data_IF_673760914371
#
_entry.id   IF_673760914371
#
_cell.length_a   1.000
_cell.length_b   1.000
_cell.length_c   1.000
_cell.angle_alpha   90.00
_cell.angle_beta   90.00
_cell.angle_gamma   90.00
#
_symmetry.space_group_name_H-M   'P 1'
#
loop_
_entity.id
_entity.type
_entity.pdbx_description
1 polymer ?
#
# COMPACT_ATOMS: atom_id res chain seq x y z
N UNK A 1 12.33 -24.14 -24.60
CA UNK A 1 10.92 -23.95 -25.11
C UNK A 1 9.62 -24.50 -24.43
N UNK A 2 9.33 -23.87 -24.01
CA UNK A 2 7.97 -24.44 -22.85
C UNK A 2 6.94 -24.05 -23.80
N UNK A 3 6.53 -26.02 -23.79
CA UNK A 3 5.42 -26.62 -24.44
C UNK A 3 3.92 -25.53 -24.47
N UNK A 4 3.43 -25.90 -25.74
CA UNK A 4 2.39 -24.89 -25.18
C UNK A 4 1.12 -25.70 -24.21
N UNK A 5 1.23 -26.74 -23.66
CA UNK A 5 0.85 -27.06 -22.65
C UNK A 5 1.04 -26.57 -21.18
N UNK A 6 2.39 -26.31 -20.96
CA UNK A 6 2.79 -25.05 -20.03
C UNK A 6 1.97 -23.95 -20.08
N UNK A 7 1.79 -23.43 -21.26
CA UNK A 7 1.47 -21.81 -21.57
C UNK A 7 -0.08 -22.04 -20.99
N UNK A 8 -0.99 -23.28 -21.68
CA UNK A 8 -2.25 -22.96 -21.04
C UNK A 8 -2.09 -23.62 -19.70
N UNK A 9 -1.87 -23.99 -18.58
CA UNK A 9 -1.53 -24.30 -17.51
C UNK A 9 -1.50 -23.38 -16.44
N UNK A 10 -0.31 -22.43 -17.25
CA UNK A 10 0.12 -21.49 -16.59
C UNK A 10 -1.23 -20.32 -16.54
N UNK A 11 -1.67 -20.18 -17.53
CA UNK A 11 -3.12 -19.22 -17.67
C UNK A 11 -4.25 -20.00 -17.37
N UNK A 12 -4.48 -20.72 -16.96
CA UNK A 12 -5.31 -21.26 -15.63
C UNK A 12 -5.02 -21.45 -14.71
N UNK A 13 -3.85 -21.17 -14.03
CA UNK A 13 -3.13 -21.04 -12.77
C UNK A 13 -3.56 -19.70 -12.45
N UNK A 14 -3.28 -18.59 -12.99
CA UNK A 14 -3.47 -17.53 -13.31
C UNK A 14 -4.92 -16.78 -13.23
N UNK A 15 -5.67 -17.63 -13.60
CA UNK A 15 -7.21 -17.08 -14.03
C UNK A 15 -8.11 -18.08 -12.74
N UNK A 16 -7.50 -19.00 -11.93
CA UNK A 16 -8.02 -19.52 -10.68
C UNK A 16 -7.53 -18.73 -9.52
N UNK A 17 -6.36 -17.65 -9.64
CA UNK A 17 -5.70 -17.04 -8.33
C UNK A 17 -6.34 -15.97 -8.92
N UNK A 18 -6.77 -15.40 -10.35
CA UNK A 18 -7.58 -13.87 -10.27
C UNK A 18 -9.02 -14.25 -9.65
N UNK A 19 -9.76 -15.78 -9.62
CA UNK A 19 -11.15 -15.52 -9.08
C UNK A 19 -11.08 -16.20 -7.53
N UNK A 20 -9.98 -16.58 -7.15
CA UNK A 20 -9.93 -16.63 -5.89
C UNK A 20 -9.64 -15.25 -4.84
N UNK A 21 -9.43 -14.22 -5.53
CA UNK A 21 -9.08 -12.80 -5.24
C UNK A 21 -10.51 -11.90 -5.13
N UNK A 22 -11.48 -12.15 -6.22
CA UNK A 22 -12.61 -11.52 -6.12
C UNK A 22 -13.28 -11.43 -5.38
N UNK A 23 -13.70 -10.58 -4.76
CA UNK A 23 -14.80 -10.35 -3.84
C UNK A 23 -14.37 -10.78 -2.47
N UNK A 24 -12.85 -10.81 -1.92
CA UNK A 24 -12.24 -10.93 -0.74
C UNK A 24 -12.13 -9.70 -0.33
N UNK A 25 -12.52 -9.56 0.90
CA UNK A 25 -12.01 -8.44 1.68
C UNK A 25 -10.76 -8.46 2.55
N UNK A 26 -9.73 -7.14 2.84
CA UNK A 26 -9.39 -7.22 3.47
C UNK A 26 -9.79 -6.84 4.43
N UNK A 27 -9.24 -7.40 5.64
CA UNK A 27 -9.61 -6.80 6.93
C UNK A 27 -8.78 -6.14 7.94
N UNK A 28 -8.80 -4.54 8.03
CA UNK A 28 -7.74 -4.16 8.46
C UNK A 28 -8.25 -3.97 10.28
N UNK A 29 -7.50 -3.51 10.80
CA UNK A 29 -7.35 -3.64 12.67
C UNK A 29 -7.90 -1.54 12.50
N UNK A 30 -9.25 -1.75 12.85
CA UNK A 30 -9.66 -1.02 13.60
C UNK A 30 -9.65 0.32 14.71
N UNK A 31 -9.69 1.42 15.18
CA UNK A 31 -9.09 1.64 16.06
C UNK A 31 -9.96 0.67 17.49
N UNK A 32 -9.11 1.53 18.86
CA UNK A 32 -9.43 0.69 19.40
C UNK A 32 -8.88 -0.81 19.90
N UNK A 33 -9.31 -1.39 20.75
CA UNK A 33 -9.26 -2.62 21.45
C UNK A 33 -9.75 -3.76 20.20
N UNK A 34 -9.09 -4.24 19.83
CA UNK A 34 -9.88 -5.60 19.12
C UNK A 34 -9.02 -7.00 19.43
N UNK A 35 -9.66 -8.01 19.51
CA UNK A 35 -9.20 -9.22 19.57
C UNK A 35 -8.51 -10.10 17.95
N UNK A 36 -7.26 -10.69 18.03
CA UNK A 36 -6.70 -11.18 16.69
C UNK A 36 -6.76 -12.75 17.08
N UNK A 37 -7.62 -13.80 16.34
CA UNK A 37 -6.95 -14.83 16.54
C UNK A 37 -6.27 -15.67 15.29
N UNK A 38 -5.10 -15.77 15.41
CA UNK A 38 -4.37 -16.28 13.91
C UNK A 38 -4.69 -17.62 13.80
N UNK A 39 -5.13 -17.98 12.33
CA UNK A 39 -5.15 -19.36 12.40
C UNK A 39 -4.22 -20.00 11.48
N UNK A 40 -3.54 -21.53 11.70
CA UNK A 40 -2.60 -21.97 11.61
C UNK A 40 -2.82 -22.21 9.73
N UNK A 41 -1.52 -22.59 8.53
CA UNK A 41 -2.10 -23.26 7.78
C UNK A 41 -2.75 -24.75 7.55
N UNK A 42 -3.79 -25.21 7.46
CA UNK A 42 -4.66 -25.69 6.85
C UNK A 42 -3.96 -27.00 6.38
N UNK A 43 -3.01 -27.06 5.47
CA UNK A 43 -2.38 -27.81 4.48
C UNK A 43 -1.00 -28.63 5.46
N UNK A 44 -0.53 -27.68 6.11
CA UNK A 44 1.10 -28.24 6.78
C UNK A 44 0.33 -26.96 8.17
N UNK A 45 -0.23 -27.46 8.98
CA UNK A 45 0.56 -26.87 10.18
C UNK A 45 1.96 -26.10 10.79
N UNK A 46 2.93 -26.72 10.23
CA UNK A 46 4.12 -26.18 10.24
C UNK A 46 4.90 -25.27 9.27
N UNK A 47 3.74 -25.08 8.32
CA UNK A 47 4.16 -24.17 7.37
C UNK A 47 4.07 -22.90 7.81
N UNK A 48 4.34 -21.99 6.87
CA UNK A 48 4.46 -20.09 6.83
C UNK A 48 2.72 -19.88 7.21
N UNK A 49 2.37 -19.08 8.21
CA UNK A 49 0.39 -19.61 8.31
C UNK A 49 0.37 -17.70 7.66
N UNK A 50 1.85 -16.78 7.09
CA UNK A 50 1.46 -15.04 6.24
C UNK A 50 2.38 -15.44 4.91
N UNK A 51 1.57 -14.31 4.65
CA UNK A 51 2.63 -13.55 3.08
C UNK A 51 2.23 -11.97 3.22
N UNK A 52 3.46 -11.60 3.02
CA UNK A 52 4.11 -10.72 2.98
C UNK A 52 3.51 -9.88 1.49
N UNK A 53 3.01 -8.89 1.90
CA UNK A 53 2.18 -7.82 1.21
C UNK A 53 2.27 -6.39 1.01
N UNK A 54 2.13 -5.64 0.12
CA UNK A 54 1.78 -4.19 -0.43
C UNK A 54 1.53 -3.57 -1.49
N UNK A 55 0.43 -2.83 -1.22
CA UNK A 55 0.03 -1.56 -2.70
C UNK A 55 0.21 -0.25 -1.99
N UNK A 56 0.50 0.20 -3.63
CA UNK A 56 0.53 1.40 -3.74
C UNK A 56 -0.99 2.11 -4.09
N UNK A 57 -0.83 2.65 -3.04
CA UNK A 57 -2.34 3.35 -2.95
C UNK A 57 -2.39 4.72 -4.34
N UNK A 58 -2.09 4.96 -5.35
CA UNK A 58 -2.32 6.66 -5.91
C UNK A 58 -4.06 7.03 -5.56
N UNK A 59 -4.12 7.99 -4.99
CA UNK A 59 -5.50 9.05 -5.75
C UNK A 59 -4.75 10.51 -6.02
N UNK A 60 -6.05 10.06 -7.59
CA UNK A 60 -6.06 10.91 -8.32
C UNK A 60 -7.54 11.92 -8.77
N UNK A 61 -7.05 13.06 -8.94
CA UNK A 61 -8.63 13.49 -9.73
C UNK A 61 -8.75 13.54 -10.87
N UNK A 62 -10.12 12.88 -11.61
CA UNK A 62 -10.20 13.17 -12.71
C UNK A 62 -11.26 13.40 -13.11
N UNK A 63 -11.44 14.74 -13.68
CA UNK A 63 -13.13 15.55 -14.26
C UNK A 63 -13.85 15.48 -12.81
N UNK A 64 -13.26 16.30 -11.67
CA UNK A 64 -13.56 16.70 -10.34
C UNK A 64 -14.13 15.47 -9.74
N UNK A 65 -13.53 13.84 -9.82
CA UNK A 65 -14.18 13.15 -9.12
C UNK A 65 -13.28 12.35 -8.83
N UNK A 66 -12.38 12.03 -7.12
CA UNK A 66 -11.37 11.58 -6.63
C UNK A 66 -11.59 9.71 -7.05
N UNK A 67 -10.01 9.87 -7.59
CA UNK A 67 -10.15 8.15 -7.63
C UNK A 67 -8.77 7.42 -7.12
N UNK A 68 -9.25 6.30 -6.78
CA UNK A 68 -7.85 5.64 -6.19
C UNK A 68 -7.62 4.17 -6.91
N UNK A 69 -6.49 4.65 -7.35
CA UNK A 69 -6.06 3.03 -7.86
C UNK A 69 -4.86 2.54 -7.15
N UNK A 70 -5.18 1.39 -6.88
CA UNK A 70 -4.70 0.05 -5.75
C UNK A 70 -3.86 -0.61 -6.66
N UNK A 71 -2.44 -1.01 -6.93
CA UNK A 71 -1.31 -1.89 -7.89
C UNK A 71 -0.47 -2.46 -6.34
N UNK A 72 -0.06 -3.83 -6.72
CA UNK A 72 0.64 -4.60 -6.04
C UNK A 72 1.90 -4.09 -6.04
N UNK A 73 2.66 -3.60 -4.60
CA UNK A 73 3.78 -3.60 -4.76
C UNK A 73 5.05 -5.01 -4.88
N UNK A 74 5.19 -5.38 -5.59
CA UNK A 74 6.17 -6.12 -6.47
C UNK A 74 7.69 -6.65 -4.99
N UNK A 75 8.09 -5.57 -4.57
CA UNK A 75 9.13 -5.44 -4.11
C UNK A 75 8.11 -5.83 -2.49
N UNK A 76 7.45 -5.38 -1.98
CA UNK A 76 6.99 -5.83 -0.68
C UNK A 76 6.31 -6.88 -0.75
N UNK A 77 5.72 -7.15 -1.74
CA UNK A 77 4.96 -8.97 -1.78
C UNK A 77 5.81 -9.61 -1.76
N UNK A 78 6.94 -10.04 -2.99
CA UNK A 78 7.58 -11.54 -3.74
C UNK A 78 8.65 -10.43 -3.49
N UNK A 79 9.10 -9.53 -2.77
CA UNK A 79 10.87 -9.22 -3.24
C UNK A 79 11.68 -9.14 -4.39
N UNK A 80 10.73 -8.13 -5.56
CA UNK A 80 11.03 -7.93 -6.86
C UNK A 80 11.24 -7.06 -7.12
N UNK A 81 12.21 -6.35 -7.81
CA UNK A 81 12.09 -5.08 -8.53
C UNK A 81 10.55 -4.89 -8.71
N UNK A 82 10.11 -3.69 -8.73
CA UNK A 82 8.68 -2.53 -8.66
C UNK A 82 9.39 -1.02 -9.42
N UNK A 83 8.48 -1.40 -10.01
CA UNK A 83 8.56 0.34 -10.83
C UNK A 83 7.88 1.30 -10.50
N UNK A 84 6.78 0.91 -9.76
CA UNK A 84 6.41 1.99 -8.99
C UNK A 84 7.43 2.85 -8.19
N UNK A 85 8.23 1.68 -6.70
CA UNK A 85 9.17 1.98 -6.08
C UNK A 85 10.21 3.13 -6.63
N UNK A 86 10.29 2.23 -7.85
CA UNK A 86 11.56 2.83 -8.50
C UNK A 86 11.44 4.62 -8.88
N UNK A 87 10.13 4.80 -9.69
CA UNK A 87 9.51 5.79 -10.06
C UNK A 87 9.06 7.19 -8.62
N UNK A 88 8.50 6.38 -7.53
CA UNK A 88 8.33 7.32 -6.26
C UNK A 88 9.56 7.59 -5.82
N UNK A 89 10.68 6.79 -5.84
CA UNK A 89 11.68 7.13 -5.45
C UNK A 89 12.80 7.88 -6.04
N UNK A 90 12.82 7.94 -7.15
CA UNK A 90 12.87 9.44 -8.07
C UNK A 90 11.93 10.61 -7.96
N UNK A 91 10.70 10.45 -7.86
CA UNK A 91 10.02 11.39 -7.51
C UNK A 91 10.31 12.25 -6.05
N UNK A 92 10.71 11.57 -5.27
CA UNK A 92 11.45 12.20 -3.70
C UNK A 92 12.69 12.73 -4.22
N UNK A 93 13.26 12.61 -4.98
CA UNK A 93 14.88 12.97 -5.28
C UNK A 93 14.31 14.43 -6.09
N UNK A 94 13.54 14.24 -6.85
CA UNK A 94 13.10 15.63 -7.79
C UNK A 94 12.11 16.53 -7.62
N UNK A 95 11.96 16.06 -6.08
CA UNK A 95 10.43 17.14 -5.16
C UNK A 95 11.41 17.12 -3.95
N UNK A 96 12.74 17.37 -3.64
CA UNK A 96 13.43 17.20 -2.38
C UNK A 96 13.00 18.37 -1.85
N UNK A 97 12.48 18.71 -0.80
CA UNK A 97 12.53 20.38 -0.03
C UNK A 97 11.19 20.68 -0.40
N UNK A 98 10.08 20.21 -1.22
CA UNK A 98 8.34 20.57 -1.46
C UNK A 98 8.11 19.61 -0.40
N UNK A 99 7.54 20.02 0.66
CA UNK A 99 6.73 19.31 1.63
C UNK A 99 5.50 18.50 1.15
N UNK A 100 4.51 19.58 -0.09
CA UNK A 100 3.70 19.09 -0.22
C UNK A 100 3.65 17.66 -1.45
N UNK A 101 4.84 17.63 -1.91
CA UNK A 101 5.25 16.91 -2.67
C UNK A 101 5.71 15.44 -1.85
N UNK A 102 6.61 15.96 -1.42
CA UNK A 102 6.61 14.74 -0.64
C UNK A 102 6.08 14.30 0.06
N UNK A 103 5.00 14.81 0.91
CA UNK A 103 3.76 14.33 1.78
C UNK A 103 2.67 13.60 1.01
N UNK A 104 2.42 14.01 -0.75
CA UNK A 104 1.75 13.51 -1.36
C UNK A 104 2.78 11.79 -1.70
N UNK A 105 4.24 11.72 -1.92
CA UNK A 105 4.72 10.91 -2.40
C UNK A 105 4.73 10.11 -1.51
N UNK A 106 4.59 10.30 -0.37
CA UNK A 106 4.67 8.76 0.95
C UNK A 106 3.63 8.82 1.13
N UNK A 107 2.82 9.00 0.54
CA UNK A 107 1.35 8.18 0.89
C UNK A 107 1.09 7.35 -0.51
N UNK A 108 1.66 7.57 -1.35
CA UNK A 108 2.10 6.95 -2.78
C UNK A 108 2.18 5.39 -2.18
N UNK A 109 3.78 5.76 -1.26
CA UNK A 109 4.53 4.59 -1.39
C UNK A 109 4.25 3.86 -0.64
N UNK A 110 4.21 2.29 -1.15
CA UNK A 110 3.98 1.25 -0.49
C UNK A 110 4.80 0.82 0.58
N UNK A 111 4.32 0.57 2.17
CA UNK A 111 4.36 0.19 3.15
C UNK A 111 4.24 -1.31 3.11
N UNK A 112 5.06 -2.38 3.77
CA UNK A 112 5.40 -3.65 4.20
C UNK A 112 4.29 -3.53 5.16
N UNK A 113 3.13 -5.10 4.59
CA UNK A 113 2.98 -5.47 5.32
C UNK A 113 2.22 -6.61 5.54
N UNK A 114 1.95 -7.73 6.24
CA UNK A 114 1.59 -9.24 6.17
C UNK A 114 -0.02 -9.04 6.54
N UNK A 115 -0.31 -10.63 5.47
CA UNK A 115 -1.91 -11.08 5.75
C UNK A 115 -1.38 -12.95 6.51
N UNK A 116 -2.81 -12.49 6.85
CA UNK A 116 -2.52 -13.69 7.60
C UNK A 116 -4.43 -14.23 7.32
N UNK A 117 -4.35 -15.90 7.75
CA UNK A 117 -5.70 -16.14 7.99
C UNK A 117 -6.52 -15.94 9.57
N UNK A 118 -7.21 -15.28 10.00
CA UNK A 118 -7.69 -15.02 11.26
C UNK A 118 -9.71 -14.81 11.32
N UNK A 119 -9.78 -14.29 12.63
CA UNK A 119 -10.15 -13.79 12.75
C UNK A 119 -10.13 -12.28 13.57
N UNK A 120 -11.09 -11.44 13.48
CA UNK A 120 -11.02 -10.15 14.08
C UNK A 120 -12.19 -10.00 15.13
N UNK A 121 -12.43 -9.52 16.63
CA UNK A 121 -13.90 -9.86 17.21
C UNK A 121 -13.51 -8.48 18.28
N UNK A 122 -14.40 -8.13 18.69
CA UNK A 122 -14.41 -7.28 19.67
C UNK A 122 -14.25 -7.60 21.33
N UNK A 123 -14.47 -9.06 21.18
CA UNK A 123 -13.88 -9.44 22.28
C UNK A 123 -13.34 -10.89 22.17
N UNK A 124 -12.26 -11.08 23.59
CA UNK A 124 -11.83 -12.23 22.97
C UNK A 124 -12.29 -13.67 22.90
N UNK A 125 -13.65 -14.23 22.65
CA UNK A 125 -14.47 -14.94 22.27
C UNK A 125 -14.44 -14.97 20.26
N UNK A 126 -14.24 -15.57 19.81
CA UNK A 126 -13.87 -16.41 18.71
C UNK A 126 -15.73 -16.61 18.38
N UNK A 127 -15.94 -17.10 18.78
CA UNK A 127 -17.61 -18.28 18.04
C UNK A 127 -18.50 -16.85 17.65
N UNK A 128 -17.87 -15.58 17.92
CA UNK A 128 -18.64 -14.69 17.21
C UNK A 128 -18.46 -14.14 15.62
N UNK A 129 -17.35 -14.97 15.54
CA UNK A 129 -17.00 -14.51 14.14
C UNK A 129 -17.79 -15.49 12.69
N UNK A 130 -18.29 -14.84 11.80
CA UNK A 130 -19.05 -15.13 11.00
C UNK A 130 -18.29 -16.35 10.22
N UNK A 131 -17.01 -15.72 9.69
CA UNK A 131 -16.51 -16.48 8.32
C UNK A 131 -14.75 -16.45 8.70
N UNK A 132 -13.56 -16.49 8.04
CA UNK A 132 -12.48 -16.63 8.00
C UNK A 132 -12.46 -15.03 7.89
N UNK A 133 -11.40 -14.21 7.94
CA UNK A 133 -11.16 -12.91 7.74
C UNK A 133 -9.55 -12.94 7.52
N UNK A 134 -9.42 -12.18 6.19
CA UNK A 134 -8.01 -12.54 5.67
C UNK A 134 -7.57 -10.60 6.09
N UNK A 135 -6.64 -10.91 7.38
CA UNK A 135 -6.47 -9.60 8.36
C UNK A 135 -5.33 -9.82 7.76
N UNK A 136 -4.79 -7.97 7.47
CA UNK A 136 -3.45 -7.11 7.17
C UNK A 136 -3.09 -6.37 8.30
N UNK A 137 -2.20 -6.84 8.78
CA UNK A 137 -1.41 -6.18 9.61
C UNK A 137 -0.20 -5.15 9.43
N UNK A 138 0.19 -4.13 10.35
CA UNK A 138 1.65 -3.51 10.27
C UNK A 138 2.61 -3.97 10.49
N UNK A 139 3.75 -4.38 9.34
CA UNK A 139 5.10 -4.69 9.81
C UNK A 139 5.66 -4.70 12.04
N UNK A 140 5.19 -3.64 11.81
CA UNK A 140 5.40 -3.44 13.89
C UNK A 140 4.26 -4.49 14.45
N UNK A 141 3.10 -4.36 14.38
CA UNK A 141 2.14 -5.75 14.72
C UNK A 141 2.30 -6.98 14.69
N UNK A 142 3.01 -7.11 13.31
CA UNK A 142 3.68 -8.29 12.93
C UNK A 142 4.75 -8.92 13.86
N UNK A 143 5.70 -8.22 13.72
CA UNK A 143 6.76 -8.24 14.22
C UNK A 143 6.50 -8.79 15.81
N UNK A 144 5.45 -7.79 16.49
CA UNK A 144 5.47 -7.92 17.91
C UNK A 144 4.70 -9.14 18.42
N UNK A 145 3.53 -9.60 17.42
CA UNK A 145 3.60 -10.88 17.35
C UNK A 145 3.75 -11.99 17.45
N UNK A 146 4.65 -12.28 16.23
CA UNK A 146 5.68 -13.26 15.87
C UNK A 146 6.92 -13.49 17.29
N UNK A 147 7.30 -12.03 17.72
CA UNK A 147 7.80 -12.04 19.01
C UNK A 147 7.04 -12.65 20.22
N UNK A 148 5.71 -12.75 20.27
CA UNK A 148 4.78 -13.14 21.79
C UNK A 148 4.68 -14.44 21.46
N UNK A 149 4.64 -15.20 19.71
CA UNK A 149 4.75 -16.54 19.57
C UNK A 149 5.78 -17.29 20.07
N UNK A 150 6.98 -16.58 19.50
CA UNK A 150 8.30 -17.45 20.14
C UNK A 150 8.82 -17.18 21.61
N UNK A 151 8.26 -16.31 22.23
CA UNK A 151 8.33 -16.14 23.64
C UNK A 151 7.55 -17.52 23.91
N UNK A 152 6.43 -17.53 23.68
CA UNK A 152 5.33 -18.28 24.62
C UNK A 152 5.52 -20.15 24.03
N UNK A 153 5.99 -20.37 22.80
CA UNK A 153 6.56 -21.50 22.39
C UNK A 153 8.04 -21.56 23.12
N UNK A 154 8.72 -21.28 23.44
CA UNK A 154 10.21 -21.06 23.64
C UNK A 154 10.13 -21.65 25.42
N UNK A 155 9.25 -20.77 26.46
CA UNK A 155 8.85 -20.91 27.36
C UNK A 155 7.82 -21.58 27.56
N UNK A 156 7.53 -22.87 26.96
CA UNK A 156 6.80 -23.72 27.03
C UNK A 156 4.97 -23.31 27.44
N UNK A 157 5.34 -21.91 27.65
CA UNK A 157 3.78 -20.98 27.94
C UNK A 157 2.40 -21.82 27.21
N UNK A 158 2.55 -21.77 25.91
CA UNK A 158 1.18 -22.12 25.53
C UNK A 158 1.32 -22.12 23.45
N UNK A 159 0.89 -22.86 22.81
CA UNK A 159 1.12 -22.82 21.05
C UNK A 159 -0.24 -22.01 20.69
N UNK A 160 -0.03 -20.78 20.79
CA UNK A 160 -0.73 -20.12 19.96
C UNK A 160 -1.68 -19.57 18.63
N UNK A 161 -0.65 -20.69 17.66
CA UNK A 161 -1.48 -21.42 16.29
C UNK A 161 -1.98 -22.38 16.65
N UNK A 162 -2.46 -22.88 18.01
CA UNK A 162 -2.82 -24.40 17.49
C UNK A 162 -4.27 -24.41 17.68
N UNK A 163 -4.74 -25.40 16.75
CA UNK A 163 -6.35 -24.89 16.23
C UNK A 163 -6.98 -25.23 17.43
N UNK A 164 -6.88 -26.69 18.62
CA UNK A 164 -7.36 -26.86 20.07
C UNK A 164 -7.56 -25.82 21.39
N UNK A 165 -5.95 -25.47 20.73
CA UNK A 165 -5.87 -24.81 22.25
C UNK A 165 -5.23 -23.81 22.50
N UNK A 166 -4.80 -22.82 20.84
CA UNK A 166 -4.02 -21.89 21.26
C UNK A 166 -5.07 -20.64 21.28
N UNK A 167 -4.64 -19.63 21.77
CA UNK A 167 -5.14 -18.37 21.55
C UNK A 167 -4.85 -16.76 21.20
N UNK A 168 -6.11 -16.16 21.76
CA UNK A 168 -6.00 -14.74 20.75
C UNK A 168 -5.17 -13.77 21.12
N UNK A 169 -4.41 -12.52 20.60
CA UNK A 169 -3.97 -11.23 20.72
C UNK A 169 -4.72 -10.54 21.11
N UNK A 170 -4.84 -9.88 22.07
CA UNK A 170 -5.68 -8.43 22.00
C UNK A 170 -4.61 -7.50 21.56
N UNK A 171 -4.80 -6.74 20.27
CA UNK A 171 -4.21 -5.45 19.39
C UNK A 171 -5.49 -4.19 20.26
N UNK A 172 -4.27 -3.39 20.39
CA UNK A 172 -4.91 -1.95 20.44
C UNK A 172 -4.70 -1.10 19.67
N UNK A 173 -5.05 -0.30 18.96
CA UNK A 173 -4.58 0.69 18.15
C UNK A 173 -5.44 1.69 18.64
N UNK A 174 -4.42 3.08 18.86
CA UNK A 174 -4.64 4.41 19.71
C UNK A 174 -3.84 5.65 18.12
N UNK A 175 -4.55 6.76 18.63
CA UNK A 175 -4.08 7.65 18.00
C UNK A 175 -4.86 7.75 16.23
N UNK A 176 -4.59 8.68 15.22
CA UNK A 176 -4.83 8.78 13.52
C UNK A 176 -3.69 9.04 13.00
N UNK A 177 -3.78 8.35 11.72
CA UNK A 177 -2.71 9.02 10.42
C UNK A 177 -1.04 8.63 10.94
N UNK A 178 -0.40 9.18 11.29
CA UNK A 178 0.75 9.48 11.63
C UNK A 178 1.39 9.14 12.84
N UNK A 179 0.85 9.60 13.68
CA UNK A 179 0.55 9.32 15.32
C UNK A 179 -0.11 7.86 16.21
N UNK A 180 -0.55 6.95 14.98
CA UNK A 180 -1.15 5.63 15.26
C UNK A 180 -0.46 4.58 15.83
N UNK A 181 -0.37 4.18 16.84
CA UNK A 181 0.65 3.34 17.93
C UNK A 181 -0.38 1.94 17.88
N UNK A 182 -0.05 1.01 18.20
CA UNK A 182 -0.23 -0.36 18.15
C UNK A 182 0.15 -1.22 19.96
N UNK A 183 -0.44 -1.99 20.29
CA UNK A 183 -0.03 -2.38 21.43
C UNK A 183 -0.65 -4.10 21.39
N UNK A 184 0.44 -4.91 21.40
CA UNK A 184 0.01 -6.02 21.27
C UNK A 184 0.48 -6.91 22.46
N UNK A 185 -0.23 -7.73 23.27
CA UNK A 185 -0.32 -8.99 23.91
C UNK A 185 -1.29 -10.19 24.04
N UNK A 186 -0.65 -11.08 24.36
CA UNK A 186 -1.25 -12.75 24.41
C UNK A 186 -2.25 -12.63 25.12
N UNK A 187 -3.01 -13.33 24.77
CA UNK A 187 -4.60 -13.15 25.41
C UNK A 187 -4.37 -14.82 26.23
N UNK A 188 -3.70 -15.32 27.60
CA UNK A 188 -3.03 -16.61 27.40
C UNK A 188 -4.51 -17.80 28.43
N UNK A 189 -5.59 -16.67 28.91
CA UNK A 189 -6.41 -17.46 29.82
C UNK A 189 -7.59 -16.94 29.31
N UNK A 190 -7.97 -16.01 29.03
CA UNK A 190 -9.48 -15.91 28.50
C UNK A 190 -10.08 -15.66 26.73
N UNK A 191 -8.35 -15.71 26.18
CA UNK A 191 -8.45 -15.57 24.62
C UNK A 191 -8.65 -17.23 23.79
N UNK A 192 -8.35 -18.41 25.39
CA UNK A 192 -8.14 -19.68 25.02
C UNK A 192 -9.24 -20.07 24.01
N UNK A 193 -9.47 -20.67 22.86
CA UNK A 193 -10.36 -21.23 22.19
C UNK A 193 -9.97 -22.11 20.76
N UNK A 194 -10.77 -23.36 20.79
CA UNK A 194 -10.52 -24.15 19.58
C UNK A 194 -11.34 -23.15 18.35
N UNK A 195 -10.58 -22.68 17.42
CA UNK A 195 -10.94 -22.65 16.27
C UNK A 195 -12.26 -23.41 15.40
N UNK A 196 -13.38 -22.92 15.21
CA UNK A 196 -14.65 -23.55 15.26
C UNK A 196 -14.07 -23.87 13.26
N UNK A 197 -14.99 -25.31 13.02
CA UNK A 197 -14.53 -25.87 12.01
C UNK A 197 -15.32 -24.73 10.92
N UNK A 198 -16.42 -24.09 11.02
CA UNK A 198 -16.70 -22.89 10.03
C UNK A 198 -15.73 -22.26 9.45
N UNK A 199 -14.92 -21.34 10.83
CA UNK A 199 -13.81 -20.95 10.02
C UNK A 199 -12.70 -21.42 9.11
N UNK A 200 -12.20 -22.69 9.55
CA UNK A 200 -11.71 -23.53 8.84
C UNK A 200 -11.71 -24.10 7.55
N UNK A 201 -13.00 -23.81 7.47
CA UNK A 201 -13.38 -24.10 5.73
C UNK A 201 -13.90 -23.10 5.20
N UNK A 202 -13.37 -21.62 5.72
CA UNK A 202 -13.41 -20.33 4.56
C UNK A 202 -12.30 -20.10 4.78
N UNK A 203 -10.86 -20.53 4.85
CA UNK A 203 -9.51 -20.12 5.15
C UNK A 203 -9.33 -19.97 3.59
N UNK A 204 -8.39 -19.06 3.39
CA UNK A 204 -8.05 -18.48 2.40
C UNK A 204 -6.87 -18.70 1.78
N UNK A 205 -6.55 -19.28 0.89
CA UNK A 205 -4.86 -19.95 0.82
C UNK A 205 -4.23 -18.27 -0.11
N UNK A 206 -3.03 -18.11 1.36
CA UNK A 206 -2.88 -16.43 0.74
C UNK A 206 -1.67 -16.17 -0.37
N UNK A 207 -1.09 -16.73 -0.84
CA UNK A 207 -0.26 -17.04 -2.13
C UNK A 207 -1.38 -16.26 -3.33
N UNK A 208 -2.20 -17.16 -3.38
CA UNK A 208 -3.20 -17.09 -4.48
C UNK A 208 -4.27 -15.84 -4.78
N UNK A 209 -4.17 -15.54 -3.37
CA UNK A 209 -4.63 -14.31 -3.20
C UNK A 209 -3.91 -13.05 -3.50
N UNK A 210 -2.43 -12.92 -3.04
CA UNK A 210 -1.31 -12.37 -3.68
C UNK A 210 -1.50 -11.39 -4.96
N UNK A 211 -1.32 -13.28 -5.76
CA UNK A 211 -1.00 -13.32 -7.03
C UNK A 211 -2.66 -12.77 -7.73
N UNK A 212 -3.49 -13.32 -6.84
CA UNK A 212 -4.96 -12.97 -8.15
C UNK A 212 -4.90 -11.36 -8.06
N UNK A 213 -4.14 -10.29 -7.49
CA UNK A 213 -4.37 -9.19 -7.06
C UNK A 213 -3.49 -8.51 -7.84
N UNK A 214 -2.36 -9.19 -8.47
CA UNK A 214 -1.02 -8.61 -9.45
C UNK A 214 -1.86 -8.40 -10.92
N UNK A 215 -2.37 -7.33 -11.16
CA UNK A 215 -2.97 -6.81 -12.20
C UNK A 215 -1.80 -5.77 -12.96
N UNK A 216 -1.79 -6.23 -14.51
CA UNK A 216 -0.97 -5.31 -14.91
C UNK A 216 -1.63 -4.33 -16.15
N UNK A 217 -2.64 -4.34 -15.72
CA UNK A 217 -3.49 -3.02 -16.08
C UNK A 217 -3.67 -2.27 -14.71
N UNK A 218 -3.82 -2.63 -13.56
CA UNK A 218 -3.96 -1.86 -12.60
C UNK A 218 -2.60 -1.37 -12.37
N UNK A 219 -1.16 -1.61 -12.71
CA UNK A 219 0.11 -1.32 -12.61
C UNK A 219 0.17 -0.03 -13.70
N UNK A 220 -0.42 -0.07 -14.93
CA UNK A 220 -0.13 0.57 -15.65
C UNK A 220 -1.02 1.75 -15.43
N UNK A 221 -2.37 1.83 -14.83
CA UNK A 221 -2.67 3.01 -14.59
C UNK A 221 -2.36 3.74 -13.38
N UNK A 222 -1.86 3.11 -12.62
CA UNK A 222 -1.25 3.36 -11.74
C UNK A 222 0.50 4.36 -11.68
N UNK A 223 0.79 3.56 -12.79
CA UNK A 223 2.40 4.32 -13.21
C UNK A 223 1.92 5.35 -13.98
N UNK A 224 0.94 5.95 -14.56
CA UNK A 224 0.26 6.77 -15.36
C UNK A 224 -0.35 7.99 -14.53
N UNK A 225 -0.66 7.44 -13.38
CA UNK A 225 -1.61 8.42 -12.42
C UNK A 225 0.06 8.96 -11.77
N UNK A 226 0.77 8.41 -11.32
CA UNK A 226 2.38 8.75 -10.79
C UNK A 226 2.80 9.74 -11.28
N UNK A 227 3.40 9.36 -12.83
CA UNK A 227 3.85 10.38 -13.67
C UNK A 227 2.76 11.40 -13.88
N UNK A 228 1.82 11.74 -13.86
CA UNK A 228 0.94 12.43 -14.07
C UNK A 228 1.07 13.80 -12.54
N UNK A 229 1.12 13.43 -11.29
CA UNK A 229 1.32 13.54 -9.95
C UNK A 229 2.41 14.65 -10.01
N UNK A 230 3.33 13.51 -10.33
CA UNK A 230 4.84 13.57 -9.74
C UNK A 230 5.70 14.64 -11.19
N UNK A 231 5.03 14.43 -12.42
CA UNK A 231 6.25 14.30 -13.37
C UNK A 231 7.00 13.59 -14.02
N UNK A 232 7.27 12.20 -13.31
CA UNK A 232 8.41 11.23 -13.28
C UNK A 232 7.49 10.60 -14.13
N UNK A 233 8.21 9.84 -15.42
CA UNK A 233 8.03 8.46 -16.06
C UNK A 233 7.77 7.24 -15.66
N UNK A 234 7.24 6.79 -15.34
CA UNK A 234 6.84 4.95 -15.35
C UNK A 234 7.07 4.77 -16.14
N UNK A 235 8.77 3.89 -16.33
CA UNK A 235 8.75 2.74 -17.35
C UNK A 235 8.61 1.14 -16.77
N UNK A 236 7.35 0.73 -17.57
CA UNK A 236 6.69 -0.42 -16.95
C UNK A 236 7.13 -1.23 -17.71
N UNK A 237 7.99 -2.19 -17.61
CA UNK A 237 8.23 -3.12 -18.07
C UNK A 237 7.37 -4.18 -18.77
N UNK A 238 7.21 -3.98 -19.56
CA UNK A 238 6.43 -4.84 -20.35
C UNK A 238 6.98 -6.28 -20.61
N UNK A 239 7.31 -7.69 -20.71
CA UNK A 239 7.64 -8.67 -20.46
C UNK A 239 6.90 -9.63 -21.43
N UNK A 240 5.99 -8.94 -22.38
CA UNK A 240 5.50 -8.96 -23.64
C UNK A 240 6.67 -8.88 -24.54
N UNK A 241 7.36 -9.87 -24.35
CA UNK A 241 8.60 -9.29 -25.40
C UNK A 241 7.91 -10.44 -26.72
N UNK A 242 7.73 -9.11 -27.42
CA UNK A 242 8.16 -8.88 -29.34
C UNK A 242 8.64 -9.78 -29.87
N UNK A 243 8.78 -11.23 -29.87
CA UNK A 243 9.50 -11.99 -30.47
C UNK A 243 10.64 -11.47 -31.53
N UNK A 244 11.71 -10.93 -30.72
CA UNK A 244 13.06 -10.01 -31.43
C UNK A 244 12.90 -10.92 -32.83
N UNK A 245 12.82 -11.48 -33.93
CA UNK A 245 12.99 -11.32 -34.97
C UNK A 245 14.27 -10.99 -35.50
N UNK A 246 15.11 -11.04 -35.05
CA UNK A 246 16.50 -10.65 -35.55
C UNK A 246 16.53 -10.40 -37.08
N UNK A 247 16.03 -9.05 -37.80
CA UNK A 247 16.36 -8.75 -39.21
C UNK A 247 17.43 -7.67 -38.92
N UNK A 248 18.79 -7.34 -39.60
CA UNK A 248 19.37 -6.25 -39.57
C UNK A 248 18.47 -5.20 -40.47
N UNK A 249 19.10 -3.81 -40.36
CA UNK A 249 18.50 -2.78 -40.32
C UNK A 249 17.70 -2.71 -41.47
N UNK A 250 16.27 -2.43 -41.47
CA UNK A 250 15.73 -1.93 -42.90
C UNK A 250 14.87 -1.20 -42.24
N UNK A 251 15.08 0.63 -42.18
CA UNK A 251 14.50 1.44 -42.28
C UNK A 251 13.39 1.67 -42.53
N UNK A 252 12.27 2.19 -41.59
CA UNK A 252 11.16 2.27 -41.92
C UNK A 252 10.85 3.54 -43.37
N UNK A 253 10.13 3.01 -44.36
CA UNK A 253 9.74 4.15 -45.53
C UNK A 253 9.17 5.27 -44.74
N UNK A 254 10.25 6.24 -45.31
CA UNK A 254 9.61 8.04 -44.67
C UNK A 254 10.74 9.12 -44.63
N UNK A 255 12.22 8.36 -44.67
CA UNK A 255 12.78 9.03 -43.93
C UNK A 255 13.94 9.05 -45.34
N UNK A 256 14.25 10.30 -45.76
CA UNK A 256 15.03 10.70 -47.41
C UNK A 256 16.63 10.57 -47.07
N UNK A 257 16.89 9.77 -47.76
CA UNK A 257 18.89 9.20 -47.35
C UNK A 257 19.79 10.38 -47.79
N UNK A 258 20.47 10.68 -47.45
CA UNK A 258 21.36 11.58 -48.13
C UNK A 258 22.73 10.68 -47.51
N UNK A 259 23.12 10.31 -48.90
CA UNK A 259 24.47 9.12 -49.23
C UNK A 259 25.85 9.35 -48.61
N UNK A 260 26.27 8.32 -49.03
CA UNK A 260 27.28 8.32 -47.64
C UNK A 260 28.41 8.93 -48.70
N UNK A 261 29.62 9.34 -48.30
CA UNK A 261 31.17 10.02 -48.59
C UNK A 261 32.34 9.50 -47.96
N UNK A 262 32.98 8.49 -48.58
CA UNK A 262 34.34 7.81 -48.08
C UNK A 262 35.34 8.32 -47.57
N UNK A 263 35.87 8.25 -46.35
CA UNK A 263 37.24 8.01 -46.22
C UNK A 263 38.05 9.46 -45.66
N UNK A 264 39.02 9.26 -44.40
CA UNK A 264 39.96 9.85 -44.34
C UNK A 264 40.33 11.02 -43.69
N UNK A 265 41.04 11.50 -42.33
CA UNK A 265 41.90 12.44 -41.97
C UNK A 265 41.28 13.33 -40.75
N UNK A 266 42.00 13.28 -40.08
CA UNK A 266 42.62 14.35 -38.53
C UNK A 266 41.98 15.37 -38.56
N UNK A 267 41.52 16.10 -37.30
CA UNK A 267 41.87 17.16 -36.92
C UNK A 267 40.80 17.91 -36.11
N UNK A 268 40.96 17.81 -34.77
CA UNK A 268 40.74 18.84 -33.83
C UNK A 268 40.07 19.78 -33.86
N UNK A 269 39.34 19.97 -32.32
CA UNK A 269 38.85 21.43 -31.91
C UNK A 269 37.28 21.06 -31.84
N UNK A 270 36.12 21.28 -30.81
CA UNK A 270 36.74 22.11 -29.62
C UNK A 270 35.89 23.42 -29.88
N UNK A 271 34.85 23.07 -28.67
CA UNK A 271 33.77 23.89 -28.07
C UNK A 271 32.65 23.64 -29.28
N UNK A 272 31.23 23.27 -28.21
CA UNK A 272 29.92 23.17 -28.10
C UNK A 272 28.90 23.15 -26.87
N UNK A 273 29.43 22.45 -25.89
CA UNK A 273 29.11 21.78 -24.53
C UNK A 273 29.27 22.92 -23.52
N UNK A 274 30.26 23.79 -24.09
CA UNK A 274 29.96 24.76 -22.62
C UNK A 274 29.27 26.47 -22.86
N UNK A 275 28.77 26.25 -23.71
CA UNK A 275 28.05 28.12 -24.30
C UNK A 275 26.37 27.57 -23.73
N UNK A 276 26.09 26.28 -23.69
CA UNK A 276 24.64 26.49 -23.25
C UNK A 276 24.33 26.63 -21.90
N UNK A 277 25.54 26.58 -20.70
CA UNK A 277 25.36 26.48 -19.46
C UNK A 277 26.30 27.80 -18.44
N UNK A 278 25.96 28.81 -19.37
CA UNK A 278 25.97 30.14 -19.01
C UNK A 278 24.81 31.29 -19.37
N UNK A 279 24.11 30.64 -19.81
CA UNK A 279 22.64 31.83 -20.03
C UNK A 279 21.48 31.53 -19.56
N UNK A 280 21.42 30.57 -18.17
CA UNK A 280 20.44 30.48 -17.80
C UNK A 280 20.37 31.11 -15.65
N UNK A 281 21.39 32.09 -15.94
CA UNK A 281 21.82 32.76 -14.83
C UNK A 281 21.93 34.35 -14.92
N UNK A 282 21.04 34.56 -15.63
CA UNK A 282 20.82 36.33 -15.85
C UNK A 282 19.30 36.73 -16.05
N UNK A 283 18.69 36.48 -14.91
CA UNK A 283 17.50 36.62 -15.30
C UNK A 283 17.05 37.36 -13.43
N UNK A 284 17.70 38.78 -12.66
CA UNK A 284 17.41 39.05 -11.75
C UNK A 284 16.02 39.78 -11.96
N UNK A 285 15.14 40.01 -11.19
CA UNK A 285 13.91 40.94 -10.69
C UNK A 285 14.02 41.34 -9.65
N UNK A 286 14.09 42.63 -9.99
CA UNK A 286 14.30 44.04 -8.71
C UNK A 286 12.94 44.63 -8.06
N UNK A 287 12.78 44.40 -7.08
CA UNK A 287 12.17 45.60 -6.34
C UNK A 287 10.59 44.79 -5.96
N UNK A 288 9.79 44.71 -4.78
CA UNK A 288 9.76 46.18 -3.65
C UNK A 288 9.97 45.68 -2.08
N UNK A 289 10.67 46.66 -1.34
CA UNK A 289 10.81 46.34 -0.27
C UNK A 289 9.47 47.51 0.53
N UNK A 290 8.77 46.83 1.63
CA UNK A 290 8.28 47.31 2.58
C UNK A 290 8.05 46.95 4.13
N UNK A 291 9.20 47.14 4.84
CA UNK A 291 9.07 46.56 6.51
C UNK A 291 8.28 47.72 6.80
N UNK A 292 7.35 47.53 8.10
CA UNK A 292 7.23 48.16 9.57
C UNK A 292 6.44 47.39 9.96
N UNK A 293 7.45 48.11 11.28
CA UNK A 293 8.20 47.72 12.97
C UNK A 293 6.64 47.63 13.47
N UNK A 294 6.29 46.46 14.29
CA UNK A 294 6.78 46.04 15.48
C UNK A 294 5.00 46.82 16.58
N UNK A 295 4.28 46.30 17.19
CA UNK A 295 4.69 46.54 18.50
C UNK A 295 3.26 45.37 19.08
N UNK A 296 3.79 45.32 20.25
CA UNK A 296 3.22 44.32 21.54
C UNK A 296 1.78 42.84 21.51
N UNK A 297 2.59 41.96 22.10
CA UNK A 297 1.52 41.21 22.82
C UNK A 297 0.35 41.52 23.86
N UNK A 298 -0.70 41.43 24.00
CA UNK A 298 -1.24 41.03 25.44
C UNK A 298 -1.56 39.88 25.68
N UNK A 299 -0.77 38.95 26.65
CA UNK A 299 -1.78 38.18 27.79
C UNK A 299 -3.08 37.59 27.43
N UNK A 300 -3.13 36.18 27.98
CA UNK A 300 -4.11 35.65 28.12
C UNK A 300 -5.47 35.83 28.48
N UNK A 301 -6.71 35.83 28.13
CA UNK A 301 -7.87 35.03 29.52
C UNK A 301 -8.50 33.22 28.83
N UNK A 302 -8.36 32.98 29.76
CA UNK A 302 -9.18 31.90 29.75
C UNK A 302 -10.62 32.32 30.22
N UNK A 303 -11.64 31.92 29.68
CA UNK A 303 -13.34 32.04 30.07
C UNK A 303 -14.28 30.84 29.92
N UNK A 304 -14.89 30.22 30.90
CA UNK A 304 -15.34 29.18 31.45
C UNK A 304 -16.22 28.07 30.47
N UNK A 305 -16.23 26.96 30.97
CA UNK A 305 -17.28 26.29 30.80
C UNK A 305 -18.34 27.05 31.08
N UNK A 306 -19.11 27.00 29.83
CA UNK A 306 -20.68 26.89 30.06
C UNK A 306 -21.38 25.13 30.22
N UNK A 307 -21.67 24.88 31.33
CA UNK A 307 -22.75 23.79 31.99
C UNK A 307 -24.01 24.22 30.96
N UNK A 308 -24.48 24.11 30.05
CA UNK A 308 -26.19 24.37 29.86
C UNK A 308 -26.38 22.73 29.40
N UNK A 309 -26.94 21.67 29.80
CA UNK A 309 -27.64 20.83 29.36
C UNK A 309 -28.81 20.82 28.38
N UNK A 310 -28.32 20.52 27.19
CA UNK A 310 -29.22 20.16 26.44
C UNK A 310 -30.26 19.42 26.71
N UNK A 311 -31.33 19.79 27.47
CA UNK A 311 -32.59 18.91 28.11
C UNK A 311 -33.54 18.17 26.98
N UNK A 312 -34.16 17.04 27.03
CA UNK A 312 -34.56 16.36 25.92
C UNK A 312 -35.95 16.51 24.91
N UNK A 313 -36.26 17.84 25.65
CA UNK A 313 -37.75 18.51 24.72
C UNK A 313 -37.49 18.83 23.36
N UNK A 314 -36.22 18.94 23.01
CA UNK A 314 -35.80 19.70 21.95
C UNK A 314 -35.54 18.54 20.18
N UNK A 315 -35.26 17.14 20.73
CA UNK A 315 -35.45 16.21 20.36
C UNK A 315 -36.51 15.67 20.02
N UNK A 316 -37.27 15.79 20.58
CA UNK A 316 -38.99 15.02 20.57
C UNK A 316 -39.37 16.06 19.46
N UNK A 317 -39.58 17.58 19.51
CA UNK A 317 -40.64 18.08 18.39
C UNK A 317 -39.71 18.03 17.23
N UNK A 318 -38.31 17.96 17.08
CA UNK A 318 -37.43 17.14 15.92
C UNK A 318 -38.33 16.29 14.96
N UNK A 319 -38.85 14.93 15.86
CA UNK A 319 -38.92 14.10 15.51
C UNK A 319 -40.41 13.71 14.91
N UNK A 320 -40.93 14.88 15.73
CA UNK A 320 -42.48 14.85 15.10
C UNK A 320 -42.96 15.14 14.02
N UNK A 321 -41.62 15.92 13.51
CA UNK A 321 -41.49 16.95 12.13
C UNK A 321 -41.15 15.83 10.48
N UNK A 322 -40.52 15.00 11.02
CA UNK A 322 -40.27 13.76 9.79
C UNK A 322 -40.97 12.37 10.09
N UNK A 323 -42.47 12.14 10.61
CA UNK A 323 -43.37 10.96 10.40
C UNK A 323 -44.51 11.74 9.79
N UNK A 324 -44.44 13.07 9.52
CA UNK A 324 -45.25 13.72 8.74
C UNK A 324 -44.95 13.71 7.07
N UNK A 325 -44.35 12.96 6.12
CA UNK A 325 -44.11 13.32 4.96
C UNK A 325 -43.94 12.05 4.07
#
# INVERSE_FOLDING_TARGET
MSTLLELIKGKRKELASKRASRGVDIAKLQSGVQYLRIFPNVENPNAVFYQPFGMHFVKTKEAGKEKTVASVCKTATYGESCELCEAIMEAKAVHKGNSSMEDLISEIRSSQRYIINGALTATPDINLAEKTQLVELPQTVFEDVLKSIEEDMSDEIGEPLDIEKGYCFKIERTGAGRDTQYTVSPVRKDGKAAVPTKLLSSIHNLENFANGLNDANKLAIAGKAIGTLTGVSVAISSTMALPATGTTGTALPGFSSLAAGTGSTTGTTGNAAKEAAQEAVAAEFTGVASVSTVTETPTAHVAPASSEALGGDELADMMAQLEGL
#
